data_IF_830691006748
#
_entry.id   IF_830691006748
#
_cell.length_a   1.000
_cell.length_b   1.000
_cell.length_c   1.000
_cell.angle_alpha   90.00
_cell.angle_beta   90.00
_cell.angle_gamma   90.00
#
_symmetry.space_group_name_H-M   'P 1'
#
loop_
_entity.id
_entity.type
_entity.pdbx_description
1 polymer ?
#
# COMPACT_ATOMS: atom_id res chain seq x y z
N UNK A 1 16.22 11.26 -4.29
CA UNK A 1 15.31 11.19 -5.00
C UNK A 1 14.57 12.49 -4.69
N UNK A 2 14.75 13.19 -5.49
CA UNK A 2 13.99 15.25 -4.53
C UNK A 2 12.35 14.54 -5.83
N UNK A 3 11.01 14.89 -5.80
CA UNK A 3 9.95 14.42 -6.16
C UNK A 3 9.92 15.62 -7.01
N UNK A 4 9.13 15.52 -8.20
CA UNK A 4 9.16 17.38 -8.33
C UNK A 4 7.22 17.68 -7.58
N UNK A 5 8.49 18.92 -7.51
CA UNK A 5 7.51 19.87 -6.64
C UNK A 5 6.24 19.72 -7.54
N UNK A 6 4.77 20.13 -6.64
CA UNK A 6 3.73 21.07 -7.37
C UNK A 6 4.28 22.37 -8.22
N UNK A 7 4.97 22.06 -9.22
CA UNK A 7 5.79 23.46 -10.17
C UNK A 7 4.07 23.57 -10.36
N UNK A 8 3.70 24.80 -10.53
CA UNK A 8 2.31 25.86 -11.09
C UNK A 8 2.20 25.40 -11.92
N UNK A 9 2.79 24.32 -13.29
CA UNK A 9 2.29 24.27 -14.68
C UNK A 9 1.67 22.95 -14.27
N UNK A 10 0.01 23.42 -14.46
CA UNK A 10 -1.01 22.79 -14.37
C UNK A 10 -0.62 21.51 -14.92
N UNK A 11 -0.57 20.06 -14.49
CA UNK A 11 -0.30 18.90 -14.94
C UNK A 11 -1.83 18.64 -15.33
N UNK A 12 -1.67 18.18 -16.35
CA UNK A 12 -3.29 17.99 -16.75
C UNK A 12 -3.95 16.79 -16.35
N UNK A 13 -5.01 17.19 -15.53
CA UNK A 13 -5.71 15.88 -14.80
C UNK A 13 -6.00 15.26 -15.94
N UNK A 14 -6.02 13.68 -15.84
CA UNK A 14 -6.44 12.91 -16.77
C UNK A 14 -8.01 12.60 -16.36
N UNK A 15 -8.31 12.33 -15.54
CA UNK A 15 -9.83 12.07 -15.21
C UNK A 15 -10.28 12.77 -14.38
N UNK A 16 -11.02 13.78 -14.72
CA UNK A 16 -11.48 15.07 -14.27
C UNK A 16 -12.77 14.61 -13.08
N UNK A 17 -13.20 15.21 -11.54
CA UNK A 17 -14.10 14.33 -10.77
C UNK A 17 -15.03 15.68 -10.37
N UNK A 18 -16.30 15.41 -9.65
CA UNK A 18 -16.83 17.04 -9.62
C UNK A 18 -16.19 17.39 -7.96
N UNK A 19 -15.78 16.81 -7.60
CA UNK A 19 -14.51 17.50 -6.52
C UNK A 19 -13.22 16.50 -5.98
N UNK A 20 -12.23 16.90 -5.42
CA UNK A 20 -11.10 16.31 -5.28
C UNK A 20 -11.15 15.09 -4.60
N UNK A 21 -10.45 13.47 -5.51
CA UNK A 21 -10.85 12.52 -4.24
C UNK A 21 -10.04 12.45 -2.64
N UNK A 22 -10.68 12.42 -1.65
CA UNK A 22 -9.93 12.36 -0.53
C UNK A 22 -9.19 11.05 -0.20
N UNK A 23 -8.07 11.38 0.11
CA UNK A 23 -6.85 10.10 0.62
C UNK A 23 -6.60 10.61 1.81
N UNK A 24 -6.79 9.60 3.42
CA UNK A 24 -6.41 9.31 4.20
C UNK A 24 -5.34 8.22 4.66
N UNK A 25 -4.03 9.18 4.63
CA UNK A 25 -2.56 8.04 4.42
C UNK A 25 -2.19 8.30 6.20
N UNK A 26 -1.11 7.51 6.43
CA UNK A 26 -0.43 7.17 7.46
C UNK A 26 -0.04 5.67 7.97
N UNK A 27 0.99 5.52 8.82
CA UNK A 27 1.43 4.35 9.20
C UNK A 27 0.70 3.42 9.76
N UNK A 28 0.80 2.45 9.84
CA UNK A 28 0.07 1.48 10.70
C UNK A 28 -0.28 1.80 12.01
N UNK A 29 -1.61 1.23 12.80
CA UNK A 29 -1.71 1.93 14.26
C UNK A 29 -1.75 3.94 14.20
N UNK A 30 -1.98 4.94 13.17
CA UNK A 30 -2.22 6.02 13.01
C UNK A 30 -3.16 6.21 13.48
N UNK A 31 -4.24 5.45 13.86
CA UNK A 31 -5.53 5.79 13.61
C UNK A 31 -6.91 6.05 12.48
N UNK A 32 -5.88 6.05 11.17
CA UNK A 32 -6.29 6.06 9.97
C UNK A 32 -7.67 5.64 9.31
N UNK A 33 -7.93 4.34 9.70
CA UNK A 33 -9.21 3.36 9.09
C UNK A 33 -10.28 4.00 10.03
N UNK A 34 -10.22 4.95 11.42
CA UNK A 34 -11.27 5.39 11.77
C UNK A 34 -11.84 6.93 11.64
N UNK A 35 -10.99 7.29 11.54
CA UNK A 35 -10.91 8.72 10.74
C UNK A 35 -11.50 8.85 9.31
N UNK A 36 -11.11 7.72 8.17
CA UNK A 36 -11.64 7.68 7.30
C UNK A 36 -12.78 7.08 6.92
N UNK A 37 -13.39 6.30 8.30
CA UNK A 37 -14.70 6.08 8.39
C UNK A 37 -15.51 7.41 8.70
N UNK A 38 -14.93 7.89 9.83
CA UNK A 38 -16.06 9.46 10.37
C UNK A 38 -16.06 10.23 9.48
N UNK A 39 -15.14 10.34 8.34
CA UNK A 39 -15.10 11.30 7.20
C UNK A 39 -15.76 10.75 6.01
N UNK A 40 -16.25 9.46 5.71
CA UNK A 40 -17.19 9.15 4.80
C UNK A 40 -18.55 9.36 5.25
N UNK A 41 -18.95 8.69 6.88
CA UNK A 41 -20.21 8.94 7.26
C UNK A 41 -20.77 10.40 7.27
N UNK A 42 -19.58 11.05 7.79
CA UNK A 42 -19.88 13.44 7.76
C UNK A 42 -20.08 13.63 6.07
N UNK A 43 -19.49 12.96 5.09
CA UNK A 43 -19.43 13.28 3.61
C UNK A 43 -20.30 12.34 2.95
N UNK A 44 -21.12 11.46 3.18
CA UNK A 44 -22.36 10.62 2.61
C UNK A 44 -21.66 9.75 1.78
N UNK A 45 -20.90 9.32 2.48
CA UNK A 45 -19.83 8.57 1.25
C UNK A 45 -19.46 6.94 2.10
N UNK A 46 -18.32 6.29 0.98
CA UNK A 46 -17.41 5.10 1.61
C UNK A 46 -16.20 5.02 1.62
N UNK A 47 -15.87 4.14 2.25
CA UNK A 47 -14.52 3.95 2.33
C UNK A 47 -13.70 2.90 1.54
N UNK A 48 -12.72 3.14 0.52
CA UNK A 48 -12.03 2.07 0.12
C UNK A 48 -10.47 1.71 0.55
N UNK A 49 -10.34 0.52 1.18
CA UNK A 49 -8.86 0.51 1.56
C UNK A 49 -7.65 0.55 0.64
N UNK A 50 -7.05 1.12 0.89
CA UNK A 50 -5.69 1.05 -0.35
C UNK A 50 -4.75 -0.03 1.00
N UNK A 51 -4.80 -0.54 1.09
CA UNK A 51 -3.78 -2.14 1.87
C UNK A 51 -3.77 -3.12 1.20
N UNK A 52 -2.51 -3.29 0.89
CA UNK A 52 -1.61 -4.53 -0.03
C UNK A 52 -2.02 -6.14 0.52
N UNK A 53 -2.65 -6.09 2.01
CA UNK A 53 -2.66 -7.34 2.68
C UNK A 53 -4.33 -7.64 2.95
N UNK A 54 -5.75 -6.40 3.55
CA UNK A 54 -6.32 -6.70 3.88
C UNK A 54 -7.31 -6.72 2.32
N UNK A 55 -6.84 -6.75 1.55
CA UNK A 55 -7.50 -6.72 -0.18
C UNK A 55 -7.47 -8.86 -0.26
N UNK A 56 -6.96 -9.58 0.94
CA UNK A 56 -6.92 -11.20 0.68
C UNK A 56 -8.30 -11.30 1.74
N UNK A 57 -9.16 -12.79 1.58
CA UNK A 57 -10.05 -13.30 2.28
C UNK A 57 -9.46 -14.44 3.24
N UNK A 58 -9.74 -13.93 4.61
CA UNK A 58 -9.13 -14.82 5.68
C UNK A 58 -8.34 -14.21 6.29
N UNK A 59 -7.78 -13.25 5.74
CA UNK A 59 -6.95 -12.16 6.16
C UNK A 59 -7.10 -11.36 7.17
N UNK A 60 -7.58 -11.47 8.73
CA UNK A 60 -8.95 -10.48 9.09
C UNK A 60 -7.54 -9.86 10.35
N UNK A 61 -7.65 -10.46 11.54
CA UNK A 61 -6.83 -10.10 12.51
C UNK A 61 -5.52 -9.52 12.37
N UNK A 62 -4.92 -10.61 11.83
CA UNK A 62 -3.19 -10.02 11.24
C UNK A 62 -2.73 -8.81 10.74
N UNK A 63 -4.14 -9.04 9.26
CA UNK A 63 -3.62 -7.91 8.54
C UNK A 63 -4.59 -6.29 9.64
N UNK A 64 -5.55 -6.83 10.27
CA UNK A 64 -6.15 -5.47 11.45
C UNK A 64 -7.08 -4.38 10.48
N UNK A 65 -8.09 -5.97 9.82
CA UNK A 65 -8.77 -5.62 8.56
C UNK A 65 -10.27 -4.91 9.50
N UNK A 66 -11.21 -4.07 9.19
CA UNK A 66 -12.11 -4.00 9.88
C UNK A 66 -13.35 -4.60 10.03
N UNK A 67 -13.89 -5.27 11.52
CA UNK A 67 -14.96 -6.51 11.61
C UNK A 67 -15.95 -5.69 10.72
N UNK A 68 -17.00 -6.38 10.06
CA UNK A 68 -18.34 -6.19 9.28
C UNK A 68 -19.09 -5.44 10.13
N UNK A 69 -19.30 -5.84 11.43
CA UNK A 69 -20.33 -5.39 12.89
C UNK A 69 -19.83 -3.99 13.01
N UNK A 70 -18.35 -3.04 12.53
CA UNK A 70 -17.93 -1.86 13.23
C UNK A 70 -17.60 -1.31 12.37
N UNK A 71 -18.37 -1.75 10.66
CA UNK A 71 -18.16 -0.80 9.60
C UNK A 71 -19.90 0.13 10.18
N UNK A 72 -19.72 1.15 9.49
CA UNK A 72 -20.58 1.84 9.96
C UNK A 72 -21.28 2.86 8.61
N UNK A 73 -20.12 2.39 7.38
CA UNK A 73 -20.58 2.86 5.77
C UNK A 73 -19.66 1.76 5.07
N UNK A 74 -20.18 2.07 3.93
CA UNK A 74 -19.62 0.89 2.96
C UNK A 74 -18.26 0.33 2.97
N UNK A 75 -17.21 -0.67 2.66
CA UNK A 75 -16.03 -0.78 2.73
C UNK A 75 -15.50 -1.31 1.43
N UNK A 76 -14.99 -0.95 0.48
CA UNK A 76 -14.22 -1.27 -0.98
C UNK A 76 -12.91 -1.74 -0.72
N UNK A 77 -12.52 -2.32 -1.75
CA UNK A 77 -11.21 -2.84 -1.18
C UNK A 77 -10.70 -3.59 -0.48
N UNK A 78 -11.50 -4.49 0.46
CA UNK A 78 -11.40 -5.84 1.27
C UNK A 78 -11.99 -7.09 0.78
N UNK A 79 -11.23 -7.87 1.03
CA UNK A 79 -11.43 -9.57 0.41
C UNK A 79 -12.07 -10.04 -0.53
N UNK A 80 -11.07 -8.81 -1.69
CA UNK A 80 -11.18 -8.90 -3.31
C UNK A 80 -10.39 -10.29 -3.75
N UNK A 81 -9.41 -10.74 -3.16
CA UNK A 81 -8.71 -12.02 -3.34
C UNK A 81 -8.82 -13.12 -2.56
N UNK A 82 -8.66 -13.85 -2.92
CA UNK A 82 -8.16 -15.86 -2.09
C UNK A 82 -6.36 -15.59 -1.65
N UNK A 83 -6.92 -16.14 -0.79
CA UNK A 83 -5.15 -15.85 -0.18
C UNK A 83 -3.86 -16.33 -1.61
N UNK A 84 -4.28 -17.86 -1.96
CA UNK A 84 -3.28 -18.57 -2.95
C UNK A 84 -3.18 -17.37 -3.91
N UNK A 85 -4.30 -16.08 -4.58
CA UNK A 85 -4.11 -15.16 -6.10
C UNK A 85 -2.65 -14.49 -5.51
N UNK A 86 -2.36 -14.04 -6.61
CA UNK A 86 -1.23 -12.74 -6.56
C UNK A 86 -2.27 -11.32 -6.41
N UNK A 87 -1.57 -10.78 -5.90
CA UNK A 87 -2.35 -9.28 -6.29
C UNK A 87 -1.22 -8.18 -6.36
N UNK A 88 -1.69 -7.30 -7.58
CA UNK A 88 -0.48 -6.02 -7.81
C UNK A 88 -1.03 -4.83 -7.41
N UNK A 89 -0.36 -3.85 -7.83
CA UNK A 89 -0.69 -2.17 -7.56
C UNK A 89 -1.66 -1.86 -9.49
N UNK A 90 -1.39 -2.63 -10.09
CA UNK A 90 -1.90 -2.56 -11.47
C UNK A 90 -3.39 -2.96 -11.42
N UNK A 91 -3.61 -4.46 -11.05
CA UNK A 91 -4.92 -5.20 -10.19
C UNK A 91 -5.86 -4.01 -9.25
N UNK A 92 -5.01 -3.39 -8.11
CA UNK A 92 -5.82 -2.59 -7.03
C UNK A 92 -5.71 -0.82 -8.33
N UNK A 93 -5.26 -0.71 -8.83
CA UNK A 93 -5.55 0.75 -9.75
C UNK A 93 -6.63 0.56 -10.48
N UNK A 94 -6.64 -0.73 -11.23
CA UNK A 94 -7.75 -0.87 -11.89
C UNK A 94 -9.07 -1.13 -10.97
N UNK A 95 -9.21 -1.55 -9.95
CA UNK A 95 -10.09 -1.91 -9.22
C UNK A 95 -10.94 -0.78 -8.41
N UNK A 96 -9.59 0.10 -7.62
CA UNK A 96 -10.01 1.21 -6.87
C UNK A 96 -10.33 2.19 -7.75
N UNK A 97 -9.75 2.71 -9.35
CA UNK A 97 -10.42 3.75 -9.94
C UNK A 97 -11.96 3.23 -10.65
N UNK A 98 -11.77 2.17 -10.26
CA UNK A 98 -13.57 1.67 -10.80
C UNK A 98 -14.33 1.88 -9.65
N UNK A 99 -13.89 1.35 -8.67
CA UNK A 99 -14.66 2.01 -7.61
C UNK A 99 -14.80 3.51 -7.18
N UNK A 100 -13.63 4.26 -7.33
CA UNK A 100 -13.95 5.35 -7.34
C UNK A 100 -15.12 6.23 -8.25
N UNK A 101 -14.89 5.87 -9.57
CA UNK A 101 -15.75 6.17 -10.57
C UNK A 101 -17.12 6.06 -10.23
N UNK A 102 -17.67 5.04 -10.21
CA UNK A 102 -19.02 4.84 -9.28
C UNK A 102 -19.31 4.97 -8.36
N UNK A 103 -18.55 5.18 -7.32
CA UNK A 103 -19.11 6.32 -6.46
C UNK A 103 -19.48 7.84 -6.55
N UNK A 104 -18.73 8.17 -7.32
CA UNK A 104 -18.73 9.89 -7.95
C UNK A 104 -19.89 9.49 -8.87
N UNK A 105 -20.13 8.76 -9.91
CA UNK A 105 -21.41 8.80 -10.41
C UNK A 105 -22.99 8.53 -9.88
N UNK A 106 -22.97 7.69 -8.20
CA UNK A 106 -23.86 7.32 -7.68
C UNK A 106 -24.34 8.86 -6.73
N UNK A 107 -23.07 9.90 -6.82
CA UNK A 107 -23.23 11.14 -5.79
C UNK A 107 -22.82 10.81 -4.20
N UNK A 108 -22.10 9.78 -4.45
CA UNK A 108 -20.73 9.14 -2.97
C UNK A 108 -19.79 9.42 -2.93
N UNK A 109 -19.72 10.27 -1.43
CA UNK A 109 -18.11 10.76 -1.89
C UNK A 109 -16.96 9.20 -1.34
N UNK A 110 -16.38 8.87 -2.23
CA UNK A 110 -15.15 7.65 -1.75
C UNK A 110 -14.18 8.41 -0.94
N UNK A 111 -13.60 7.82 0.15
CA UNK A 111 -12.52 8.04 1.08
C UNK A 111 -11.40 7.45 1.21
N UNK A 112 -10.40 7.28 0.27
CA UNK A 112 -9.57 6.38 0.35
C UNK A 112 -8.30 5.68 2.03
N UNK A 113 -8.52 5.14 2.39
CA UNK A 113 -8.05 4.99 3.03
C UNK A 113 -6.49 4.16 3.12
N UNK A 114 -5.52 4.67 2.87
CA UNK A 114 -4.00 3.92 2.42
C UNK A 114 -2.92 3.94 3.64
N UNK A 115 -2.35 2.67 4.10
CA UNK A 115 -1.27 2.36 4.67
C UNK A 115 -0.24 1.79 3.38
N UNK A 116 -0.47 1.57 2.44
CA UNK A 116 0.48 0.89 1.17
C UNK A 116 0.42 2.25 0.03
N UNK A 117 1.42 3.12 0.68
CA UNK A 117 1.87 4.01 -0.63
C UNK A 117 1.78 4.22 -2.07
N UNK A 118 2.09 2.92 -2.01
CA UNK A 118 2.49 2.64 -3.43
C UNK A 118 1.16 2.42 -4.31
N UNK A 119 0.05 1.61 -3.50
CA UNK A 119 -1.39 1.62 -3.66
C UNK A 119 -2.20 2.60 -4.20
N UNK A 120 -1.98 4.09 -3.20
CA UNK A 120 -2.39 4.56 -3.23
C UNK A 120 -2.15 5.63 -4.37
N UNK A 121 -0.25 5.88 -4.72
CA UNK A 121 -0.09 6.73 -5.77
C UNK A 121 -0.20 5.91 -7.36
N UNK A 122 -0.54 4.42 -7.24
CA UNK A 122 -1.22 4.25 -8.56
C UNK A 122 -2.41 4.43 -8.68
N UNK A 123 -3.48 4.25 -7.70
CA UNK A 123 -4.96 4.75 -7.82
C UNK A 123 -4.41 6.40 -8.31
N UNK A 124 -4.04 7.56 -7.86
CA UNK A 124 -3.98 8.75 -8.08
C UNK A 124 -3.61 9.85 -8.91
N UNK A 125 -2.18 8.86 -9.32
CA UNK A 125 -1.69 9.05 -10.13
C UNK A 125 -1.49 8.61 -11.34
N UNK A 126 -0.99 8.74 -12.88
CA UNK A 126 -1.12 8.42 -13.93
C UNK A 126 0.11 7.12 -14.13
N UNK A 127 -0.01 6.30 -13.06
CA UNK A 127 1.43 5.11 -13.37
C UNK A 127 0.72 4.30 -13.95
N UNK A 128 1.86 4.25 -15.51
CA UNK A 128 1.77 3.20 -16.45
C UNK A 128 2.26 2.15 -15.48
N UNK A 129 1.91 0.71 -16.07
CA UNK A 129 2.41 -0.22 -15.66
C UNK A 129 2.40 -1.39 -16.62
N UNK A 130 3.61 -1.45 -17.11
CA UNK A 130 3.92 -2.52 -18.15
C UNK A 130 3.38 -3.67 -17.72
N UNK A 131 3.32 -4.44 -19.02
CA UNK A 131 2.67 -5.89 -19.04
C UNK A 131 3.81 -6.78 -17.90
N UNK A 132 3.32 -7.60 -17.29
CA UNK A 132 4.58 -9.18 -17.10
C UNK A 132 3.43 -9.61 -15.92
N UNK A 133 3.46 -11.04 -16.58
CA UNK A 133 2.89 -12.08 -15.47
C UNK A 133 3.62 -12.52 -14.49
N UNK A 134 3.56 -12.77 -13.44
CA UNK A 134 4.08 -12.67 -12.01
C UNK A 134 4.34 -14.31 -12.03
N UNK A 135 3.63 -15.23 -12.45
CA UNK A 135 3.27 -16.74 -12.67
C UNK A 135 3.91 -16.96 -14.47
N UNK A 136 4.05 -18.33 -14.34
CA UNK A 136 4.15 -19.36 -15.78
C UNK A 136 4.84 -17.82 -16.78
N UNK A 137 5.77 -17.12 -16.26
CA UNK A 137 7.20 -15.93 -16.93
C UNK A 137 8.00 -17.38 -16.96
N UNK A 138 8.76 -17.26 -18.41
CA UNK A 138 9.76 -18.31 -18.53
C UNK A 138 11.17 -17.39 -18.12
N UNK A 139 10.67 -16.06 -18.49
CA UNK A 139 12.30 -15.07 -18.59
C UNK A 139 12.38 -15.25 -16.94
N UNK A 140 11.03 -15.21 -16.43
CA UNK A 140 11.51 -14.82 -14.62
C UNK A 140 12.01 -16.25 -13.91
N UNK A 141 11.19 -17.16 -14.32
CA UNK A 141 11.41 -18.68 -13.81
C UNK A 141 12.92 -19.20 -13.73
N UNK A 142 13.45 -18.92 -15.28
CA UNK A 142 14.97 -19.24 -15.98
C UNK A 142 15.88 -18.14 -14.83
N UNK A 143 15.85 -17.15 -14.63
CA UNK A 143 16.75 -15.81 -14.01
C UNK A 143 16.22 -16.41 -12.43
N UNK A 144 15.75 -16.78 -11.57
CA UNK A 144 15.00 -17.17 -10.72
C UNK A 144 15.85 -18.51 -10.22
N UNK A 145 16.04 -19.33 -11.12
CA UNK A 145 16.66 -20.78 -11.42
C UNK A 145 18.22 -20.49 -10.90
N UNK A 146 18.43 -19.63 -11.57
CA UNK A 146 20.19 -19.20 -11.88
C UNK A 146 20.54 -18.15 -10.62
N UNK A 147 19.70 -17.15 -10.09
CA UNK A 147 20.02 -16.70 -9.01
C UNK A 147 19.52 -17.65 -7.88
N UNK A 148 19.32 -18.74 -7.76
CA UNK A 148 18.91 -19.88 -6.64
C UNK A 148 20.57 -20.42 -7.20
N UNK A 149 20.96 -21.26 -8.66
CA UNK A 149 22.23 -21.55 -8.86
C UNK A 149 23.21 -20.75 -8.35
N UNK A 150 23.51 -19.91 -8.73
CA UNK A 150 24.85 -18.83 -8.61
C UNK A 150 24.80 -17.55 -8.21
N UNK A 151 23.31 -17.32 -7.40
CA UNK A 151 23.55 -16.12 -6.35
C UNK A 151 23.04 -15.01 -7.22
N UNK A 152 22.45 -14.19 -6.69
CA UNK A 152 21.86 -12.85 -7.15
C UNK A 152 22.88 -11.61 -7.64
N UNK A 153 24.30 -11.85 -6.86
CA UNK A 153 24.97 -10.85 -7.51
C UNK A 153 25.80 -11.18 -8.67
N UNK A 154 26.36 -12.46 -8.82
CA UNK A 154 26.49 -12.78 -10.42
C UNK A 154 25.40 -12.47 -11.50
N UNK A 155 23.90 -12.83 -11.59
CA UNK A 155 22.85 -12.36 -12.46
C UNK A 155 23.12 -10.89 -12.50
N UNK A 156 23.32 -10.19 -11.25
CA UNK A 156 23.46 -8.63 -11.11
C UNK A 156 24.53 -8.27 -12.21
N UNK A 157 25.78 -8.84 -11.94
CA UNK A 157 26.89 -8.92 -12.37
C UNK A 157 26.55 -8.43 -14.19
N UNK A 158 25.90 -10.02 -14.60
CA UNK A 158 25.35 -9.99 -16.23
C UNK A 158 24.27 -9.17 -16.58
N UNK A 159 23.47 -8.55 -15.56
CA UNK A 159 22.55 -7.06 -15.40
C UNK A 159 23.75 -5.85 -15.71
N UNK A 160 24.56 -5.67 -14.80
CA UNK A 160 25.50 -4.91 -14.74
C UNK A 160 26.56 -4.55 -16.24
N UNK A 161 26.77 -5.76 -17.26
CA UNK A 161 26.96 -6.14 -18.65
C UNK A 161 26.06 -5.47 -19.84
N UNK A 162 24.98 -5.72 -19.09
CA UNK A 162 23.91 -5.99 -20.49
C UNK A 162 23.26 -4.24 -20.80
N UNK A 163 23.05 -3.89 -19.36
CA UNK A 163 22.33 -2.60 -18.81
C UNK A 163 22.46 -2.01 -17.83
N UNK A 164 24.05 -1.64 -18.27
CA UNK A 164 24.51 -0.78 -16.73
C UNK A 164 23.47 0.75 -16.30
N UNK A 165 22.71 1.01 -16.72
CA UNK A 165 22.44 1.90 -16.39
C UNK A 165 20.82 1.20 -15.47
N UNK A 166 20.23 0.37 -16.12
CA UNK A 166 19.70 -0.26 -14.81
C UNK A 166 19.96 -0.64 -13.32
N UNK A 167 21.62 -1.43 -13.80
CA UNK A 167 22.04 -2.08 -12.58
C UNK A 167 22.49 -0.84 -11.67
N UNK A 168 22.64 0.32 -12.23
CA UNK A 168 22.87 1.39 -11.44
C UNK A 168 22.13 1.64 -10.01
N UNK A 169 20.72 1.57 -10.77
CA UNK A 169 19.43 2.06 -9.74
C UNK A 169 19.21 0.79 -8.88
N UNK A 170 19.69 -1.21 -9.25
CA UNK A 170 19.03 -1.22 -8.55
C UNK A 170 20.18 -2.26 -7.61
N UNK A 171 19.66 -2.32 -6.36
CA UNK A 171 20.75 -3.03 -5.42
C UNK A 171 21.40 -4.63 -5.87
N UNK A 172 22.35 -4.99 -6.27
CA UNK A 172 22.43 -6.07 -6.28
C UNK A 172 21.91 -7.22 -5.39
N UNK A 173 21.54 -7.19 -4.32
CA UNK A 173 20.66 -7.71 -3.43
C UNK A 173 18.84 -8.38 -3.56
N UNK A 174 18.63 -7.23 -4.43
CA UNK A 174 17.26 -6.81 -5.05
C UNK A 174 17.09 -7.70 -5.66
N UNK A 175 17.02 -9.07 -5.83
CA UNK A 175 16.74 -10.33 -6.61
C UNK A 175 15.35 -10.06 -7.43
N UNK A 176 14.50 -9.19 -6.98
CA UNK A 176 13.01 -8.96 -7.46
C UNK A 176 13.19 -8.10 -8.45
N UNK A 177 13.73 -7.28 -8.48
CA UNK A 177 14.24 -5.94 -9.33
C UNK A 177 14.78 -6.24 -10.65
N UNK A 178 16.28 -7.30 -9.98
CA UNK A 178 17.28 -7.74 -11.12
C UNK A 178 16.11 -8.78 -12.51
N UNK A 179 15.48 -9.26 -11.47
CA UNK A 179 14.54 -10.58 -12.70
C UNK A 179 14.10 -9.32 -13.32
N UNK A 180 13.24 -8.50 -12.97
CA UNK A 180 12.26 -7.65 -13.32
C UNK A 180 12.88 -7.11 -14.67
N UNK A 181 14.09 -6.31 -14.16
CA UNK A 181 15.32 -5.99 -15.15
C UNK A 181 15.30 -6.66 -16.45
N UNK A 182 15.67 -7.43 -16.09
CA UNK A 182 15.75 -8.51 -17.43
C UNK A 182 14.26 -9.14 -18.07
N UNK A 183 13.17 -9.32 -17.41
CA UNK A 183 12.08 -9.33 -18.11
C UNK A 183 11.51 -8.32 -19.17
N UNK A 184 11.95 -6.83 -18.51
CA UNK A 184 11.79 -5.54 -19.24
C UNK A 184 12.81 -5.76 -20.64
N UNK A 185 13.84 -6.15 -20.74
CA UNK A 185 14.91 -6.10 -21.91
C UNK A 185 14.76 -7.51 -22.17
N UNK A 186 14.28 -8.36 -22.08
CA UNK A 186 13.50 -9.59 -23.13
C UNK A 186 11.92 -8.91 -24.01
N UNK A 187 11.57 -7.74 -23.27
CA UNK A 187 10.37 -7.02 -23.72
C UNK A 187 10.98 -5.95 -24.66
N UNK A 188 12.44 -5.68 -25.13
CA UNK A 188 12.91 -4.56 -25.71
C UNK A 188 12.88 -3.01 -25.06
N UNK A 189 12.79 -3.20 -23.47
CA UNK A 189 12.80 -1.83 -22.99
C UNK A 189 13.45 -2.01 -21.69
N UNK A 190 13.95 -0.74 -21.05
CA UNK A 190 15.15 -0.92 -19.85
C UNK A 190 13.99 -0.71 -18.20
N UNK A 191 14.61 -1.20 -17.70
CA UNK A 191 14.29 -0.89 -16.30
C UNK A 191 14.46 0.98 -16.02
N UNK A 192 15.64 1.25 -15.90
CA UNK A 192 16.15 2.25 -16.32
C UNK A 192 15.39 3.39 -17.28
N UNK A 193 14.56 3.10 -18.31
CA UNK A 193 13.87 3.34 -19.27
C UNK A 193 12.56 3.95 -18.72
N UNK A 194 11.82 3.12 -17.92
CA UNK A 194 11.01 2.66 -16.99
C UNK A 194 10.86 3.41 -15.87
N UNK A 195 12.02 4.01 -15.02
CA UNK A 195 12.22 4.36 -14.10
C UNK A 195 12.33 6.04 -14.15
N UNK A 196 12.70 6.41 -15.47
CA UNK A 196 12.93 7.69 -15.99
C UNK A 196 11.49 8.16 -16.31
N UNK A 197 10.75 7.18 -16.75
CA UNK A 197 9.47 7.72 -16.83
C UNK A 197 8.52 7.83 -15.96
N UNK A 198 8.63 7.50 -14.47
CA UNK A 198 8.29 7.94 -13.17
C UNK A 198 8.13 9.10 -12.58
N UNK A 199 9.54 9.98 -13.25
CA UNK A 199 9.92 11.41 -12.73
C UNK A 199 8.72 12.43 -13.27
N UNK A 200 8.54 12.15 -14.42
CA UNK A 200 7.36 12.76 -15.63
C UNK A 200 5.55 12.53 -15.28
N UNK A 201 5.28 11.37 -14.10
CA UNK A 201 3.70 10.78 -13.86
C UNK A 201 2.84 12.34 -13.69
N UNK A 202 1.74 12.39 -14.50
CA UNK A 202 1.25 13.25 -14.29
C UNK A 202 -0.26 12.64 -13.14
N UNK A 203 -1.16 13.85 -12.94
CA UNK A 203 -2.11 13.77 -12.07
C UNK A 203 -3.15 12.77 -12.70
N UNK A 204 -4.00 11.54 -12.02
CA UNK A 204 -5.20 10.90 -12.73
C UNK A 204 -6.10 11.56 -12.34
N UNK A 205 -6.42 11.93 -10.96
CA UNK A 205 -7.65 12.17 -10.08
C UNK A 205 -6.78 13.33 -9.37
N UNK A 206 -7.78 14.76 -9.27
CA UNK A 206 -7.51 15.41 -8.27
C UNK A 206 -7.70 15.36 -7.29
N UNK A 207 -6.97 15.62 -6.25
CA UNK A 207 -6.76 15.19 -4.84
C UNK A 207 -6.24 15.60 -4.04
N UNK A 208 -7.09 15.37 -2.52
CA UNK A 208 -6.76 16.22 -1.24
C UNK A 208 -6.22 15.39 -0.45
N UNK A 209 -5.32 15.46 0.34
CA UNK A 209 -4.38 14.01 0.59
C UNK A 209 -3.91 14.55 2.13
N UNK A 210 -4.24 13.87 3.46
CA UNK A 210 -4.37 13.85 4.40
C UNK A 210 -3.38 13.04 5.21
N UNK A 211 -2.26 13.31 5.56
CA UNK A 211 -1.38 12.29 6.52
C UNK A 211 -2.01 12.30 7.80
N UNK A 212 -2.06 11.33 8.85
CA UNK A 212 -1.82 11.15 10.39
C UNK A 212 -0.44 10.97 10.11
N UNK A 213 -0.03 12.02 11.20
CA UNK A 213 1.19 12.28 11.99
C UNK A 213 1.27 11.67 13.40
N UNK A 214 1.85 10.73 13.57
CA UNK A 214 2.34 10.69 14.94
C UNK A 214 3.61 10.26 15.62
N UNK A 215 3.68 10.72 16.84
CA UNK A 215 5.42 10.57 17.63
C UNK A 215 5.75 9.17 17.68
N UNK A 216 6.92 9.17 17.57
CA UNK A 216 7.30 7.37 17.35
C UNK A 216 7.68 6.77 18.28
N UNK A 217 7.42 7.40 19.46
CA UNK A 217 7.42 6.36 20.54
C UNK A 217 5.84 6.17 20.60
N UNK A 218 5.03 6.79 20.63
CA UNK A 218 3.68 6.59 21.10
C UNK A 218 3.51 5.97 19.92
N UNK A 219 3.54 6.15 18.75
CA UNK A 219 3.49 5.31 17.69
C UNK A 219 3.93 3.46 17.47
N UNK A 220 5.21 3.13 18.40
CA UNK A 220 5.63 1.92 18.67
C UNK A 220 4.89 1.54 20.04
N UNK A 221 4.28 2.11 20.81
CA UNK A 221 3.33 1.61 22.01
C UNK A 221 2.20 1.28 21.65
N UNK A 222 1.50 2.23 20.20
CA UNK A 222 0.28 1.55 19.84
C UNK A 222 0.29 0.62 18.97
N UNK A 223 1.38 0.03 18.40
CA UNK A 223 2.04 -1.05 17.53
C UNK A 223 2.16 -2.51 18.56
N UNK A 224 2.57 -2.04 19.50
CA UNK A 224 2.77 -3.35 20.95
C UNK A 224 1.60 -3.84 20.94
N UNK A 225 0.74 -2.60 21.53
CA UNK A 225 -0.67 -3.15 22.29
C UNK A 225 -1.85 -3.62 20.87
N UNK A 226 -1.61 -3.14 20.04
CA UNK A 226 -1.99 -3.81 18.79
C UNK A 226 -1.86 -5.74 18.18
N UNK A 227 -0.39 -5.46 18.25
CA UNK A 227 -0.17 -6.56 18.01
C UNK A 227 -0.39 -7.86 19.23
N UNK A 228 -0.43 -7.35 20.28
CA UNK A 228 -0.92 -7.96 21.32
C UNK A 228 -2.27 -8.27 21.58
N UNK A 229 -3.39 -7.53 21.45
CA UNK A 229 -4.38 -7.51 21.27
C UNK A 229 -5.15 -8.67 19.84
N UNK A 230 -4.23 -8.73 19.01
CA UNK A 230 -4.13 -9.26 17.66
C UNK A 230 -4.19 -11.05 18.34
N UNK A 231 -3.29 -11.24 18.79
CA UNK A 231 -2.97 -12.36 20.02
C UNK A 231 -4.18 -12.86 20.30
N UNK A 232 -4.25 -11.91 21.35
CA UNK A 232 -5.50 -12.31 22.11
C UNK A 232 -7.33 -12.85 21.01
N UNK A 233 -7.38 -11.86 20.34
CA UNK A 233 -8.33 -12.15 18.98
C UNK A 233 -8.26 -13.26 19.05
N UNK A 234 -7.03 -14.11 18.77
CA UNK A 234 -6.82 -15.31 17.79
C UNK A 234 -6.45 -15.71 16.41
N UNK A 235 -4.94 -14.46 16.56
CA UNK A 235 -4.27 -14.44 15.13
C UNK A 235 -3.80 -15.80 14.73
N UNK A 236 -3.23 -16.66 16.32
CA UNK A 236 -2.73 -17.96 15.97
C UNK A 236 -3.86 -18.72 15.45
N UNK A 237 -5.14 -19.01 15.71
CA UNK A 237 -6.41 -19.59 15.18
C UNK A 237 -6.25 -18.97 13.26
N UNK A 238 -6.54 -17.74 13.48
CA UNK A 238 -6.75 -17.63 11.64
C UNK A 238 -5.56 -18.15 11.05
N UNK A 239 -4.09 -18.00 11.30
CA UNK A 239 -2.91 -18.75 10.80
C UNK A 239 -3.04 -20.00 10.36
N UNK A 240 -3.34 -20.81 11.41
CA UNK A 240 -3.89 -22.32 11.56
C UNK A 240 -4.71 -22.67 10.63
N UNK A 241 -6.15 -21.82 10.39
CA UNK A 241 -7.12 -22.15 9.51
C UNK A 241 -6.37 -22.04 7.91
N UNK A 242 -6.15 -20.80 8.16
CA UNK A 242 -5.39 -20.50 6.96
C UNK A 242 -4.30 -21.03 6.10
N UNK A 243 -3.55 -22.06 7.23
CA UNK A 243 -2.18 -23.16 6.36
C UNK A 243 -3.35 -24.40 6.15
N UNK A 244 -4.71 -24.43 6.19
CA UNK A 244 -5.05 -25.72 5.96
C UNK A 244 -5.83 -25.13 4.28
N UNK A 245 -6.19 -24.18 4.12
CA UNK A 245 -6.69 -23.32 2.78
C UNK A 245 -5.31 -23.51 1.69
N UNK A 246 -3.81 -23.60 1.95
CA UNK A 246 -3.35 -23.15 1.17
C UNK A 246 -2.52 -22.20 1.24
N UNK A 247 -2.37 -21.88 2.16
CA UNK A 247 -1.40 -20.53 2.44
C UNK A 247 -0.28 -20.02 2.20
N UNK A 248 0.65 -21.64 2.59
CA UNK A 248 2.05 -22.22 2.30
C UNK A 248 2.52 -21.74 0.99
N UNK A 249 1.74 -22.46 -0.13
CA UNK A 249 1.84 -21.99 -1.26
C UNK A 249 1.38 -20.64 -2.14
N UNK A 250 0.82 -19.27 -1.14
CA UNK A 250 0.55 -18.68 -1.65
C UNK A 250 2.02 -17.19 -2.07
N UNK A 251 1.88 -16.53 -2.82
CA UNK A 251 3.00 -15.68 -3.49
C UNK A 251 3.41 -14.78 -2.39
N UNK A 252 2.14 -13.92 -1.99
CA UNK A 252 2.08 -12.84 -1.39
C UNK A 252 2.15 -13.29 -0.11
N UNK A 253 0.34 -13.98 0.32
CA UNK A 253 0.30 -13.48 1.95
C UNK A 253 0.92 -14.00 2.53
N UNK A 254 1.60 -15.47 2.18
CA UNK A 254 2.49 -16.20 3.17
C UNK A 254 3.56 -15.05 3.94
N UNK A 255 3.79 -14.11 2.85
CA UNK A 255 4.98 -13.28 3.33
C UNK A 255 4.56 -11.89 4.24
N UNK A 256 3.28 -11.61 5.05
CA UNK A 256 2.39 -10.76 5.22
C UNK A 256 3.13 -10.51 6.56
N UNK A 257 3.66 -9.88 7.57
CA UNK A 257 3.79 -9.48 8.94
C UNK A 257 2.60 -10.08 9.43
N UNK A 258 3.20 -11.12 10.97
CA UNK A 258 2.05 -11.58 11.63
C UNK A 258 1.78 -13.23 11.07
N UNK A 259 2.10 -13.16 9.82
CA UNK A 259 1.61 -14.72 9.14
C UNK A 259 2.52 -15.52 9.25
N UNK A 260 3.99 -15.06 8.66
CA UNK A 260 5.16 -15.60 8.36
C UNK A 260 5.76 -16.25 9.94
N UNK A 261 5.24 -15.25 11.20
CA UNK A 261 6.25 -15.47 12.24
C UNK A 261 5.45 -16.46 12.74
N UNK A 262 4.15 -16.73 12.90
CA UNK A 262 3.28 -17.53 13.37
C UNK A 262 3.61 -18.92 12.52
N UNK A 263 3.25 -19.15 11.57
CA UNK A 263 3.88 -20.21 10.54
C UNK A 263 5.13 -20.75 11.06
N UNK A 264 6.50 -19.91 11.32
CA UNK A 264 7.75 -20.24 11.88
C UNK A 264 7.56 -21.01 13.44
N UNK A 265 6.10 -20.58 14.16
CA UNK A 265 5.97 -20.86 15.22
C UNK A 265 5.55 -22.16 15.48
N UNK A 266 4.41 -21.91 15.05
CA UNK A 266 3.55 -23.91 14.56
C UNK A 266 4.64 -24.47 14.19
N UNK A 267 5.50 -24.44 12.70
CA UNK A 267 6.46 -25.38 12.85
C UNK A 267 7.59 -25.89 13.68
N UNK A 268 7.21 -25.38 14.47
CA UNK A 268 8.52 -25.16 16.25
C UNK A 268 9.99 -24.95 15.98
N UNK A 269 9.87 -24.38 15.01
CA UNK A 269 11.25 -23.15 14.64
C UNK A 269 11.40 -22.44 16.01
N UNK A 270 10.78 -21.24 15.79
CA UNK A 270 10.81 -20.53 17.21
C UNK A 270 9.64 -20.52 18.10
N UNK A 271 9.74 -20.05 19.31
CA UNK A 271 8.74 -20.33 20.08
C UNK A 271 7.60 -18.92 19.43
N UNK A 272 6.59 -19.09 20.13
CA UNK A 272 5.60 -18.03 20.42
C UNK A 272 5.56 -16.63 20.72
N UNK A 273 6.23 -17.30 21.95
CA UNK A 273 6.73 -15.13 22.54
C UNK A 273 7.75 -14.77 21.44
N UNK A 274 8.59 -15.88 20.56
CA UNK A 274 9.93 -14.97 20.07
C UNK A 274 9.11 -14.74 18.50
N UNK A 275 7.80 -15.42 17.86
CA UNK A 275 7.28 -14.92 17.22
C UNK A 275 6.40 -13.72 17.03
N UNK A 276 6.10 -13.27 18.62
CA UNK A 276 4.98 -12.00 18.86
C UNK A 276 6.45 -10.97 19.08
N UNK A 277 7.53 -11.45 19.49
CA UNK A 277 8.33 -10.42 19.41
C UNK A 277 8.75 -9.81 17.84
N UNK A 278 9.47 -10.55 17.03
CA UNK A 278 9.59 -10.44 15.75
C UNK A 278 8.46 -9.63 14.94
N UNK A 279 6.82 -10.19 15.35
CA UNK A 279 6.20 -9.29 14.72
C UNK A 279 6.00 -7.86 15.40
N UNK A 280 5.96 -7.46 16.31
CA UNK A 280 5.94 -5.93 16.84
C UNK A 280 7.72 -5.65 16.36
N UNK A 281 8.87 -6.03 16.14
CA UNK A 281 9.56 -5.42 15.44
C UNK A 281 9.74 -5.41 14.05
N UNK A 282 8.94 -6.32 13.02
CA UNK A 282 8.73 -6.10 11.97
C UNK A 282 8.08 -5.11 11.49
N UNK A 283 6.89 -4.63 12.52
CA UNK A 283 5.61 -4.08 12.26
C UNK A 283 6.81 -2.84 12.49
N UNK A 284 7.16 -2.69 13.60
CA UNK A 284 8.16 -1.20 13.27
C UNK A 284 8.76 -0.44 12.92
N UNK A 285 9.47 -1.88 12.08
CA UNK A 285 10.02 -1.55 10.47
C UNK A 285 9.56 -0.90 9.69
N UNK A 286 8.34 -1.38 9.44
CA UNK A 286 7.15 -1.28 8.32
C UNK A 286 6.42 0.12 8.67
N UNK A 287 6.23 0.30 9.75
CA UNK A 287 5.71 1.62 10.13
C UNK A 287 6.82 2.69 9.73
N UNK A 288 8.28 2.57 9.87
CA UNK A 288 9.48 3.66 9.46
C UNK A 288 9.27 3.41 8.04
N UNK A 289 9.30 2.80 7.12
CA UNK A 289 9.21 2.34 5.80
C UNK A 289 7.71 3.79 4.74
N UNK A 290 6.85 3.10 5.90
CA UNK A 290 5.62 3.77 5.74
C UNK A 290 5.82 4.99 5.82
N UNK A 291 6.32 5.98 6.77
CA UNK A 291 6.74 7.17 7.54
C UNK A 291 7.66 7.67 6.26
N UNK A 292 9.07 7.31 5.83
CA UNK A 292 9.44 7.73 4.95
C UNK A 292 9.09 7.79 3.79
N UNK A 293 8.16 6.96 3.26
CA UNK A 293 7.48 6.36 1.80
C UNK A 293 6.77 7.77 1.91
N UNK A 294 5.62 8.37 2.78
CA UNK A 294 4.45 9.29 2.80
C UNK A 294 5.25 10.72 2.94
N UNK A 295 6.34 10.97 3.54
CA UNK A 295 7.32 12.38 3.68
C UNK A 295 7.95 12.82 2.47
N UNK A 296 7.67 12.04 1.09
CA UNK A 296 8.43 12.47 0.04
C UNK A 296 7.28 12.78 -0.88
N UNK A 297 5.98 12.49 -0.73
CA UNK A 297 4.79 13.12 -0.83
C UNK A 297 4.21 14.76 -0.49
N UNK A 298 4.69 15.57 -0.86
CA UNK A 298 4.07 17.00 -0.78
C UNK A 298 3.08 17.50 -1.19
N UNK A 299 2.05 16.56 -1.48
CA UNK A 299 0.81 17.04 -1.73
C UNK A 299 0.09 16.52 -0.33
N UNK A 300 0.75 16.26 0.50
CA UNK A 300 0.12 15.59 1.63
C UNK A 300 -0.29 17.11 2.98
N UNK A 301 -1.11 16.93 3.52
CA UNK A 301 -1.52 18.10 4.60
C UNK A 301 -1.33 17.14 5.61
N UNK A 302 -0.50 17.26 6.82
CA UNK A 302 -0.52 16.14 7.55
C UNK A 302 -0.83 16.88 8.97
N UNK A 303 -1.70 16.06 10.21
CA UNK A 303 -2.58 16.36 11.02
C UNK A 303 -1.76 15.32 12.18
N UNK A 304 -1.68 15.96 13.07
CA UNK A 304 -1.23 15.38 14.11
C UNK A 304 -2.12 14.59 15.33
N UNK A 305 -1.67 13.32 15.04
CA UNK A 305 -2.79 12.47 15.91
C UNK A 305 -2.00 11.56 17.15
N UNK A 306 -0.93 12.41 17.87
CA UNK A 306 -0.89 12.12 18.96
C UNK A 306 -1.92 11.56 20.14
N UNK A 307 -2.42 12.19 20.07
CA UNK A 307 -3.76 11.94 20.94
C UNK A 307 -4.93 11.45 20.67
N UNK A 308 -5.09 10.61 21.48
CA UNK A 308 -6.58 10.24 20.62
C UNK A 308 -7.89 11.08 20.77
N UNK A 309 -7.99 11.94 20.36
CA UNK A 309 -9.13 13.11 20.10
C UNK A 309 -9.85 13.29 18.54
N UNK A 310 -10.50 11.81 18.35
CA UNK A 310 -11.27 11.53 17.27
C UNK A 310 -12.37 12.89 16.74
N UNK A 311 -12.83 13.21 17.45
CA UNK A 311 -13.42 14.76 16.82
C UNK A 311 -12.82 16.08 16.32
N UNK A 312 -11.92 16.60 17.39
CA UNK A 312 -10.52 17.12 16.91
C UNK A 312 -9.75 16.89 15.41
N UNK A 313 -9.35 15.67 15.61
CA UNK A 313 -8.97 15.36 14.14
C UNK A 313 -9.86 14.99 12.77
N UNK A 314 -11.58 14.77 13.13
CA UNK A 314 -12.53 14.83 11.87
C UNK A 314 -12.68 16.41 11.16
N UNK A 315 -12.71 17.40 12.37
CA UNK A 315 -12.96 18.51 12.44
C UNK A 315 -12.06 19.16 11.12
N UNK A 316 -10.80 19.21 12.04
CA UNK A 316 -8.86 19.19 11.19
C UNK A 316 -8.95 18.63 9.48
N UNK A 317 -9.79 17.47 9.39
CA UNK A 317 -9.80 16.90 8.46
C UNK A 317 -10.72 17.48 7.55
N UNK A 318 -11.91 17.31 7.59
CA UNK A 318 -13.00 18.24 6.77
C UNK A 318 -12.91 19.75 6.72
N UNK A 319 -11.36 20.69 7.58
CA UNK A 319 -11.29 22.44 6.95
C UNK A 319 -10.56 22.00 6.03
N UNK A 320 -9.94 20.71 5.73
CA UNK A 320 -8.38 20.49 4.49
C UNK A 320 -8.96 20.67 3.29
N UNK A 321 -10.65 19.08 3.39
CA UNK A 321 -11.25 19.13 2.33
C UNK A 321 -11.86 20.38 2.05
N UNK A 322 -12.82 21.28 2.94
CA UNK A 322 -13.49 21.63 2.38
C UNK A 322 -12.42 23.58 1.93
N UNK A 323 -11.36 23.50 2.30
CA UNK A 323 -10.34 24.56 2.01
C UNK A 323 -9.82 24.06 0.18
N UNK A 324 -9.47 22.70 0.15
CA UNK A 324 -9.20 22.03 -1.17
C UNK A 324 -10.05 22.23 -2.26
N UNK A 325 -11.65 22.00 -1.91
CA UNK A 325 -12.78 22.13 -2.82
C UNK A 325 -12.70 23.59 -3.31
N UNK A 326 -12.85 24.50 -1.87
CA UNK A 326 -12.91 26.04 -3.13
C UNK A 326 -11.99 26.42 -3.85
N UNK A 327 -10.69 26.10 -3.66
CA UNK A 327 -9.59 26.21 -4.85
C UNK A 327 -9.58 25.29 -5.46
N UNK A 328 -10.29 24.52 -6.00
CA UNK A 328 -10.56 23.57 -7.05
C UNK A 328 -11.58 24.11 -7.60
N UNK A 329 -12.72 24.39 -7.18
CA UNK A 329 -13.87 25.38 -7.70
C UNK A 329 -13.64 26.42 -8.63
N UNK A 330 -12.04 26.97 -7.91
CA UNK A 330 -11.99 28.24 -8.39
C UNK A 330 -11.41 28.35 -9.68
N UNK A 331 -10.77 27.31 -9.70
CA UNK A 331 -9.73 26.67 -10.71
C UNK A 331 -10.51 25.97 -12.06
N UNK A 332 -11.69 25.29 -11.83
CA UNK A 332 -12.21 25.29 -12.92
C UNK A 332 -13.66 26.17 -13.82
N UNK A 333 -13.53 26.96 -13.33
CA UNK A 333 -14.16 28.48 -13.77
C UNK A 333 -13.65 29.25 -14.46
#
# INVERSE_FOLDING_TARGET
MQWPAASGEKSQVVCPLDAPLVCVVGPTASGKTALAQRMAERLGGCVLSADSMQIYRGMDIGTGKIAPADRTVPYYGLDVAAPGSAYSASLFQEYGRGVVLRAYEQGCRPIVCGGTGFYVRALVDSYDFPAGEQVGNPVRDAYNARIAECGCDAVWAELNQRDPASAALINAHDAKRVVRAFELLSEGTSYAEQHAKLHAIGVHFPVTMIGLQVDPEILRHRIDARVDQMVENGLVDEVRSLLSEGLRDALTANQAIGYKEIVQALDGVISLDEAISQIKFATHRYAKRQRTWFRKDKRITWICADRDNGEELLCRALEIVDTDEKRYGKGCA
#
